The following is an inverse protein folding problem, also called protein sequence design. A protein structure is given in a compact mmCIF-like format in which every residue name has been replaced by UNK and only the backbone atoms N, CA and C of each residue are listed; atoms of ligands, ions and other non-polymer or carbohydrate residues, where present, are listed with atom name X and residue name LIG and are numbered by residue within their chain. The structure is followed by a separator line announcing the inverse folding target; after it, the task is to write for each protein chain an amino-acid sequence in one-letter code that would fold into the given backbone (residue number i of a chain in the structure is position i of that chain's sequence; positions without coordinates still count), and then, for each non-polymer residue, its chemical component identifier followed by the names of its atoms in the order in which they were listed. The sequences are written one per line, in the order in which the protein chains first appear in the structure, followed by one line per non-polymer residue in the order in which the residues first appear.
data_IF_000850675051
#
_entry.id   IF_000850675051
#
_cell.length_a   1.000
_cell.length_b   1.000
_cell.length_c   1.000
_cell.angle_alpha   90.00
_cell.angle_beta   90.00
_cell.angle_gamma   90.00
#
_symmetry.space_group_name_H-M   'P 1'
#
loop_
_entity.id
_entity.type
_entity.pdbx_description
1 polymer ?
#
# COMPACT_ATOMS: atom_id res chain seq x y z
N UNK A 1 9.09 -30.69 -9.16
CA UNK A 1 8.92 -29.64 -10.29
C UNK A 1 8.23 -28.34 -10.49
N UNK A 2 7.13 -28.45 -10.12
CA UNK A 2 6.00 -27.30 -10.20
C UNK A 2 6.16 -26.78 -9.01
N UNK A 3 6.44 -26.93 -7.88
CA UNK A 3 6.40 -26.34 -6.51
C UNK A 3 7.68 -24.91 -6.94
N UNK A 4 8.65 -25.35 -6.96
CA UNK A 4 9.40 -23.80 -6.88
C UNK A 4 9.17 -22.97 -7.97
N UNK A 5 8.81 -23.64 -8.96
CA UNK A 5 8.45 -22.35 -10.15
C UNK A 5 7.33 -21.87 -9.71
N UNK A 6 6.27 -22.17 -8.90
CA UNK A 6 5.10 -21.45 -8.02
C UNK A 6 5.45 -20.70 -7.38
N UNK A 7 6.26 -21.07 -6.18
CA UNK A 7 6.88 -19.81 -5.22
C UNK A 7 7.64 -18.89 -5.60
N UNK A 8 8.59 -19.20 -6.71
CA UNK A 8 9.56 -18.36 -7.88
C UNK A 8 8.02 -16.62 -7.94
N UNK A 9 7.43 -17.60 -8.72
CA UNK A 9 6.40 -16.30 -9.38
C UNK A 9 5.00 -15.80 -8.29
N UNK A 10 4.69 -16.47 -7.09
CA UNK A 10 4.33 -16.04 -6.19
C UNK A 10 5.03 -14.72 -5.71
N UNK A 11 6.34 -14.98 -5.10
CA UNK A 11 7.13 -14.05 -4.55
C UNK A 11 7.47 -12.40 -5.40
N UNK A 12 7.17 -13.17 -6.77
CA UNK A 12 7.62 -11.99 -7.79
C UNK A 12 6.69 -11.12 -7.68
N UNK A 13 5.32 -11.85 -7.49
CA UNK A 13 4.22 -10.83 -7.51
C UNK A 13 3.81 -10.47 -6.29
N UNK A 14 3.96 -10.96 -5.48
CA UNK A 14 4.05 -10.31 -4.00
C UNK A 14 4.93 -9.08 -3.44
N UNK A 15 6.38 -8.79 -4.33
CA UNK A 15 7.02 -8.22 -4.17
C UNK A 15 6.64 -6.94 -5.48
N UNK A 16 5.78 -7.16 -6.02
CA UNK A 16 5.45 -6.38 -7.37
C UNK A 16 4.16 -5.44 -6.70
N UNK A 17 3.16 -6.35 -5.78
CA UNK A 17 2.34 -6.00 -4.89
C UNK A 17 2.75 -4.50 -4.23
N UNK A 18 3.82 -5.39 -3.28
CA UNK A 18 4.44 -4.15 -1.99
C UNK A 18 5.22 -2.93 -3.00
N UNK A 19 5.40 -2.94 -3.51
CA UNK A 19 6.31 -1.94 -4.42
C UNK A 19 5.43 -0.98 -5.23
N UNK A 20 4.31 -1.29 -5.98
CA UNK A 20 3.15 -0.57 -6.41
C UNK A 20 2.57 0.04 -5.15
N UNK A 21 2.30 -0.51 -3.62
CA UNK A 21 1.83 -0.01 -2.77
C UNK A 21 2.36 1.27 -2.07
N UNK A 22 4.18 1.08 -2.21
CA UNK A 22 5.02 2.49 -2.01
C UNK A 22 5.07 3.21 -2.84
N UNK A 23 5.35 2.80 -4.01
CA UNK A 23 4.41 3.96 -5.07
C UNK A 23 3.65 5.02 -4.43
N UNK A 24 2.70 3.99 -4.49
CA UNK A 24 1.26 5.46 -4.28
C UNK A 24 1.55 5.91 -2.89
N UNK A 25 2.24 5.35 -1.55
CA UNK A 25 2.64 6.47 -0.54
C UNK A 25 3.10 7.23 -0.56
N UNK A 26 4.10 7.32 -1.46
CA UNK A 26 5.21 8.01 -1.89
C UNK A 26 4.55 9.30 -2.91
N UNK A 27 3.64 8.57 -3.16
CA UNK A 27 2.86 9.87 -4.64
C UNK A 27 2.21 10.66 -3.27
N UNK A 28 1.23 10.36 -2.74
CA UNK A 28 0.61 10.82 -1.51
C UNK A 28 1.17 12.14 -0.73
N UNK A 29 3.15 11.04 -0.28
CA UNK A 29 3.60 12.11 0.51
C UNK A 29 4.15 13.42 -0.16
N UNK A 30 4.57 13.01 -1.53
CA UNK A 30 5.09 14.17 -2.38
C UNK A 30 3.89 15.27 -2.75
N UNK A 31 2.25 14.93 -2.63
CA UNK A 31 1.63 15.86 -3.39
C UNK A 31 1.08 16.90 -2.22
N UNK A 32 2.05 17.80 -2.99
CA UNK A 32 2.39 19.57 -1.95
C UNK A 32 0.50 20.56 -2.07
N UNK A 33 -0.66 19.31 -2.91
CA UNK A 33 -1.40 19.42 -2.61
C UNK A 33 -2.62 19.54 -1.71
N UNK A 34 -1.79 18.64 -1.02
CA UNK A 34 -2.69 17.77 0.37
C UNK A 34 -2.16 18.55 1.39
N UNK A 35 -3.35 18.89 2.48
CA UNK A 35 -2.75 19.10 3.68
C UNK A 35 -2.18 17.56 4.78
N UNK A 36 -1.55 18.10 5.75
CA UNK A 36 -1.06 16.81 6.29
C UNK A 36 -2.07 16.00 6.81
N UNK A 37 -3.39 16.39 7.04
CA UNK A 37 -4.26 14.87 7.14
C UNK A 37 -5.26 14.59 6.42
N UNK A 38 -5.31 14.90 4.77
CA UNK A 38 -5.36 14.60 3.92
C UNK A 38 -4.48 13.72 2.99
N UNK A 39 -3.50 13.65 3.37
CA UNK A 39 -2.00 13.21 3.23
C UNK A 39 -2.52 11.60 3.96
N UNK A 40 -2.44 12.25 5.43
CA UNK A 40 -2.51 10.54 6.12
C UNK A 40 -3.51 9.63 5.71
N UNK A 41 -4.82 11.03 5.22
CA UNK A 41 -6.22 9.87 4.84
C UNK A 41 -6.13 9.14 3.85
N UNK A 42 -5.19 9.84 3.01
CA UNK A 42 -5.17 9.02 1.22
C UNK A 42 -4.03 7.40 1.77
N UNK A 43 -3.29 7.76 2.73
CA UNK A 43 -2.11 6.71 2.80
C UNK A 43 -3.12 5.60 3.67
N UNK A 44 -3.59 5.93 4.74
CA UNK A 44 -4.85 4.87 5.13
C UNK A 44 -5.72 4.45 4.30
N UNK A 45 -6.18 5.00 3.03
CA UNK A 45 -6.76 4.95 2.21
C UNK A 45 -6.28 3.73 1.30
N UNK A 46 -5.04 3.70 0.91
CA UNK A 46 -4.04 2.77 0.10
C UNK A 46 -3.56 1.37 0.78
N UNK A 47 -3.45 1.80 2.57
CA UNK A 47 -3.61 0.61 3.55
C UNK A 47 -4.96 -0.42 3.36
N UNK A 48 -5.78 0.25 3.55
CA UNK A 48 -7.28 -0.29 3.46
C UNK A 48 -7.36 -0.96 1.99
N UNK A 49 -6.91 -0.59 0.89
CA UNK A 49 -7.50 -0.89 -0.87
C UNK A 49 -6.74 -2.34 -0.63
N UNK A 50 -5.37 -2.66 0.02
CA UNK A 50 -4.57 -3.47 0.40
C UNK A 50 -5.14 -4.31 1.68
N UNK A 51 -6.34 -4.80 1.99
CA UNK A 51 -6.66 -5.09 3.19
C UNK A 51 -5.99 -5.18 4.21
N UNK A 52 -5.53 -4.04 4.55
CA UNK A 52 -4.55 -4.13 5.71
C UNK A 52 -4.97 -2.78 6.78
N UNK A 53 -5.52 -3.25 7.66
CA UNK A 53 -6.94 -2.41 8.19
C UNK A 53 -5.96 -1.70 9.18
N UNK A 54 -5.72 -0.11 9.21
CA UNK A 54 -5.34 0.67 10.71
C UNK A 54 -6.10 1.37 11.64
N UNK A 55 -6.97 0.18 11.63
CA UNK A 55 -7.76 0.73 13.09
C UNK A 55 -8.84 1.36 12.86
N UNK A 56 -9.42 1.74 14.33
CA UNK A 56 -10.52 3.32 14.21
C UNK A 56 -9.73 4.40 14.65
N UNK A 57 -8.44 4.82 14.51
CA UNK A 57 -8.16 6.20 14.90
C UNK A 57 -8.65 7.04 13.86
N UNK A 58 -9.61 6.79 12.70
CA UNK A 58 -10.42 7.40 11.59
C UNK A 58 -11.27 8.67 12.29
N UNK A 59 -11.74 8.04 13.82
CA UNK A 59 -12.79 8.49 14.21
C UNK A 59 -12.82 9.82 15.34
N UNK A 60 -12.19 11.05 14.11
CA UNK A 60 -11.96 12.09 14.77
C UNK A 60 -13.28 12.88 14.18
#
# INVERSE_FOLDING_TARGET
MYRDELEKTVGKVISEMERSMLEEIHEAVCDDTLNDFDCVEKIVGIFEKNNIRCGTRHDF
#
